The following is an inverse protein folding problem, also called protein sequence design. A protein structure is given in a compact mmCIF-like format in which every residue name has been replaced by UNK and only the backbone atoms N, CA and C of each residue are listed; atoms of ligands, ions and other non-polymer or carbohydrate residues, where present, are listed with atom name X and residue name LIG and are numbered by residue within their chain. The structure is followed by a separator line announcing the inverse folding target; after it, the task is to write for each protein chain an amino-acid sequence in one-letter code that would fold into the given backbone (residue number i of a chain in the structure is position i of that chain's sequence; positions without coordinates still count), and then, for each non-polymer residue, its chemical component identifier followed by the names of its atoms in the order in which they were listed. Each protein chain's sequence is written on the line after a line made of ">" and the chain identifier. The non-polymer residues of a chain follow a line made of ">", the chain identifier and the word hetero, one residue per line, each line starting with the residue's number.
data_IF_225138752590
#
_entry.id   IF_225138752590
#
_cell.length_a   1.000
_cell.length_b   1.000
_cell.length_c   1.000
_cell.angle_alpha   90.00
_cell.angle_beta   90.00
_cell.angle_gamma   90.00
#
_symmetry.space_group_name_H-M   'P 1'
#
loop_
_entity.id
_entity.type
_entity.pdbx_description
1 polymer ?
#
# COMPACT_ATOMS: atom_id res chain seq x y z
N UNK A 1 18.78 -2.32 55.65
CA UNK A 1 17.66 -1.48 55.98
C UNK A 1 16.09 -1.93 55.19
N UNK A 2 15.16 -2.31 55.84
CA UNK A 2 13.88 -2.92 55.55
C UNK A 2 13.08 -2.10 55.73
N UNK A 3 12.36 -1.36 54.29
CA UNK A 3 10.44 -1.23 54.73
C UNK A 3 9.76 -1.57 53.40
N UNK A 4 8.93 -2.57 53.69
CA UNK A 4 8.26 -3.10 53.05
C UNK A 4 6.31 -2.49 53.50
N UNK A 5 5.62 -1.92 52.49
CA UNK A 5 4.28 -1.69 53.05
C UNK A 5 3.41 -2.08 51.43
N UNK A 6 2.78 -3.03 50.56
CA UNK A 6 1.85 -3.75 51.68
C UNK A 6 0.28 -2.68 51.45
N UNK A 7 -0.39 -3.25 50.59
CA UNK A 7 -1.99 -2.70 50.41
C UNK A 7 -2.89 -2.88 48.99
N UNK A 8 -2.91 -4.65 49.40
CA UNK A 8 -4.68 -4.85 48.41
C UNK A 8 -6.08 -5.32 49.76
N UNK A 9 -7.06 -4.34 49.03
CA UNK A 9 -8.23 -5.03 49.82
C UNK A 9 -9.05 -5.54 48.77
N UNK A 10 -10.06 -6.36 49.02
CA UNK A 10 -10.52 -7.28 48.09
C UNK A 10 -12.25 -7.03 49.02
N UNK A 11 -13.21 -6.88 47.96
CA UNK A 11 -14.52 -7.52 48.46
C UNK A 11 -15.23 -6.67 49.31
N UNK A 12 -16.80 -6.65 49.02
CA UNK A 12 -17.91 -6.85 49.88
C UNK A 12 -19.12 -7.05 49.08
N UNK A 13 -20.10 -7.56 48.53
CA UNK A 13 -20.96 -8.02 47.70
C UNK A 13 -22.32 -7.95 48.95
N UNK A 14 -23.37 -7.55 48.72
CA UNK A 14 -24.52 -7.82 49.44
C UNK A 14 -25.83 -7.08 48.49
N UNK A 15 -26.75 -8.77 48.71
CA UNK A 15 -27.99 -9.20 48.08
C UNK A 15 -29.36 -7.88 48.73
N UNK A 16 -30.12 -7.90 47.80
CA UNK A 16 -31.63 -7.37 47.91
C UNK A 16 -32.55 -7.91 47.25
N UNK A 17 -33.31 -8.88 47.54
CA UNK A 17 -34.39 -9.57 47.22
C UNK A 17 -35.55 -8.71 47.91
N UNK A 18 -36.50 -8.16 46.79
CA UNK A 18 -38.15 -8.05 47.64
C UNK A 18 -39.03 -8.28 46.39
N UNK A 19 -39.87 -8.79 46.64
CA UNK A 19 -41.20 -9.79 45.58
C UNK A 19 -42.28 -9.16 45.36
N UNK A 20 -43.28 -9.04 44.33
CA UNK A 20 -44.03 -9.44 44.22
C UNK A 20 -45.36 -8.15 43.95
N UNK A 21 -46.53 -8.06 43.25
CA UNK A 21 -47.31 -7.80 42.79
C UNK A 21 -48.33 -7.88 41.25
N UNK A 22 -49.00 -8.45 40.96
CA UNK A 22 -50.19 -8.31 39.81
C UNK A 22 -51.22 -7.68 40.13
N UNK A 23 -51.69 -6.80 38.69
CA UNK A 23 -52.92 -6.88 38.25
C UNK A 23 -53.18 -6.49 37.05
N UNK A 24 -53.86 -7.18 36.08
CA UNK A 24 -54.24 -6.39 34.77
C UNK A 24 -55.54 -5.93 34.65
N UNK A 25 -56.18 -5.59 33.55
CA UNK A 25 -56.34 -4.83 32.42
C UNK A 25 -56.42 -3.66 31.93
N UNK A 26 -56.19 -2.91 30.69
CA UNK A 26 -56.87 -2.16 30.26
C UNK A 26 -56.21 -1.60 28.95
N UNK A 27 -56.98 -2.03 27.43
CA UNK A 27 -56.38 -2.09 25.92
C UNK A 27 -56.75 -0.79 25.91
N UNK A 28 -55.95 0.06 25.31
CA UNK A 28 -56.31 1.41 24.97
C UNK A 28 -54.99 1.63 23.68
N UNK A 29 -55.78 2.34 22.70
CA UNK A 29 -54.77 1.69 21.13
C UNK A 29 -53.44 2.77 21.06
N UNK A 30 -52.59 2.62 20.39
CA UNK A 30 -51.38 3.15 19.67
C UNK A 30 -51.55 4.37 19.33
N UNK A 31 -50.38 5.53 19.53
CA UNK A 31 -49.93 6.07 18.45
C UNK A 31 -48.54 5.33 18.72
N UNK A 32 -47.66 5.20 16.69
CA UNK A 32 -46.41 5.00 16.75
C UNK A 32 -45.36 6.18 16.91
N UNK A 33 -44.42 5.33 17.48
CA UNK A 33 -42.87 5.65 17.04
C UNK A 33 -42.55 6.72 18.02
N UNK A 34 -41.27 6.62 18.76
CA UNK A 34 -40.22 6.62 17.84
C UNK A 34 -39.14 5.37 17.96
N UNK A 35 -39.05 4.84 17.31
CA UNK A 35 -37.83 3.76 17.02
C UNK A 35 -36.75 4.69 17.84
N UNK A 36 -36.53 3.80 18.96
CA UNK A 36 -35.07 3.97 19.37
C UNK A 36 -34.02 3.64 18.21
N UNK A 37 -33.14 4.35 17.71
CA UNK A 37 -31.73 4.68 17.28
C UNK A 37 -31.07 3.45 18.01
N UNK A 38 -30.97 2.68 17.76
CA UNK A 38 -30.05 2.01 18.07
C UNK A 38 -29.01 2.33 17.16
N UNK A 39 -27.73 2.56 17.50
CA UNK A 39 -26.33 3.37 17.31
C UNK A 39 -26.34 2.00 16.14
N UNK A 40 -26.41 2.56 14.65
CA UNK A 40 -25.92 1.89 13.47
C UNK A 40 -24.79 2.01 13.74
N UNK A 41 -24.30 1.20 14.68
CA UNK A 41 -22.50 1.32 14.11
C UNK A 41 -22.39 0.31 12.48
N UNK A 42 -21.87 1.12 11.68
CA UNK A 42 -21.65 1.12 10.51
C UNK A 42 -20.33 0.02 10.70
N UNK A 43 -20.70 -1.18 9.95
CA UNK A 43 -19.73 -2.10 10.19
C UNK A 43 -18.86 -1.67 9.38
N UNK A 44 -17.77 -1.01 9.68
CA UNK A 44 -16.67 -0.68 8.67
C UNK A 44 -16.60 -2.23 9.03
N UNK A 45 -16.93 -2.61 7.36
CA UNK A 45 -16.73 -4.30 7.08
C UNK A 45 -15.64 -5.26 7.29
N UNK A 46 -15.56 -6.44 7.46
CA UNK A 46 -14.39 -7.32 7.81
C UNK A 46 -13.80 -7.86 6.34
N UNK A 47 -14.42 -7.37 5.47
CA UNK A 47 -14.00 -7.26 3.73
C UNK A 47 -13.83 -6.10 2.73
N UNK A 48 -12.83 -5.29 3.52
CA UNK A 48 -12.10 -4.11 2.97
C UNK A 48 -11.08 -4.64 1.53
N UNK A 49 -11.01 -4.02 1.10
CA UNK A 49 -10.52 -4.95 0.11
C UNK A 49 -8.79 -4.36 0.04
N UNK A 50 -8.70 -3.38 0.61
CA UNK A 50 -7.46 -2.46 0.99
C UNK A 50 -6.11 -3.41 1.81
N UNK A 51 -7.37 -3.92 2.70
CA UNK A 51 -6.68 -4.57 3.85
C UNK A 51 -6.53 -6.24 3.44
N UNK A 52 -6.96 -6.38 2.89
CA UNK A 52 -6.04 -7.80 1.74
C UNK A 52 -5.05 -7.79 1.17
N UNK A 53 -4.41 -6.24 0.94
CA UNK A 53 -3.22 -6.42 -0.03
C UNK A 53 -2.20 -7.20 0.24
N UNK A 54 -1.05 -7.64 -0.14
CA UNK A 54 0.05 -8.25 0.46
C UNK A 54 1.22 -8.22 -0.33
N UNK A 55 2.41 -7.86 0.03
CA UNK A 55 3.62 -8.07 -0.67
C UNK A 55 4.00 -9.03 -1.61
N UNK A 56 4.07 -8.97 -2.71
CA UNK A 56 4.42 -9.68 -4.53
C UNK A 56 5.95 -9.59 -4.26
N UNK A 57 7.02 -10.41 -4.61
CA UNK A 57 8.00 -10.07 -4.85
C UNK A 57 8.12 -11.21 -6.42
N UNK A 58 8.65 -10.52 -7.31
CA UNK A 58 9.68 -10.78 -8.47
C UNK A 58 10.88 -10.48 -8.71
N UNK A 59 11.79 -11.77 -9.26
CA UNK A 59 13.11 -11.25 -9.20
C UNK A 59 13.65 -11.93 -11.00
N UNK A 60 14.75 -11.06 -11.21
CA UNK A 60 15.06 -11.60 -12.75
C UNK A 60 16.86 -11.37 -12.62
N UNK A 61 17.29 -12.16 -13.28
CA UNK A 61 18.30 -12.19 -13.98
C UNK A 61 18.94 -11.42 -14.79
N UNK A 62 20.05 -10.79 -14.63
CA UNK A 62 21.13 -10.17 -15.54
C UNK A 62 22.44 -10.40 -15.92
N UNK A 63 22.49 -10.57 -17.02
CA UNK A 63 24.28 -10.84 -17.17
C UNK A 63 24.35 -12.32 -16.47
N UNK A 64 25.74 -12.68 -16.02
CA UNK A 64 25.58 -13.80 -15.00
C UNK A 64 25.40 -13.58 -13.19
N UNK A 65 24.61 -12.65 -12.90
CA UNK A 65 23.91 -12.69 -11.70
C UNK A 65 22.68 -12.86 -11.16
N UNK A 66 22.62 -13.87 -10.69
CA UNK A 66 20.96 -13.63 -10.27
C UNK A 66 20.26 -13.40 -9.10
N UNK A 67 19.74 -13.41 -9.43
CA UNK A 67 18.19 -12.18 -8.53
C UNK A 67 18.92 -10.71 -8.77
N UNK A 68 19.49 -10.45 -9.82
CA UNK A 68 19.70 -9.11 -10.29
C UNK A 68 19.14 -7.42 -10.15
N UNK A 69 17.82 -8.10 -10.22
CA UNK A 69 16.90 -6.93 -10.39
C UNK A 69 15.52 -7.74 -9.37
N UNK A 70 15.16 -7.22 -8.70
CA UNK A 70 14.15 -7.72 -7.46
C UNK A 70 13.60 -6.60 -6.95
N UNK A 71 12.52 -6.98 -7.18
CA UNK A 71 11.19 -5.96 -6.97
C UNK A 71 10.13 -6.25 -5.70
N UNK A 72 10.16 -5.98 -4.76
CA UNK A 72 8.78 -6.30 -4.02
C UNK A 72 8.03 -4.82 -4.09
N UNK A 73 6.42 -5.08 -4.31
CA UNK A 73 5.62 -4.28 -4.11
C UNK A 73 4.24 -4.85 -3.14
N UNK A 74 2.99 -4.15 -3.15
CA UNK A 74 1.51 -4.52 -2.49
C UNK A 74 0.93 -4.92 -3.73
N UNK A 75 0.14 -5.69 -4.17
CA UNK A 75 -1.14 -6.36 -4.90
C UNK A 75 -2.38 -5.07 -4.80
N UNK A 76 -1.87 -4.21 -5.26
CA UNK A 76 -2.53 -2.86 -4.64
C UNK A 76 -4.10 -3.22 -5.76
N UNK A 77 -5.46 -3.01 -5.51
CA UNK A 77 -6.43 -3.24 -6.17
C UNK A 77 -6.85 -1.90 -6.89
N UNK A 78 -5.76 -1.74 -7.83
CA UNK A 78 -6.16 -0.68 -9.02
C UNK A 78 -6.66 -0.86 -10.04
N UNK A 79 -7.88 -0.48 -10.31
CA UNK A 79 -8.21 -0.32 -11.54
C UNK A 79 -8.17 1.08 -12.47
N UNK A 80 -9.31 1.06 -13.39
CA UNK A 80 -9.08 2.29 -14.30
C UNK A 80 -9.44 3.89 -13.86
N UNK A 81 -10.17 3.11 -12.76
CA UNK A 81 -11.11 4.48 -11.94
C UNK A 81 -10.74 4.81 -10.54
N UNK A 82 -9.98 4.16 -10.08
CA UNK A 82 -9.27 4.22 -8.65
C UNK A 82 -7.86 4.90 -8.90
N UNK A 83 -7.08 4.51 -9.80
CA UNK A 83 -6.02 5.33 -10.50
C UNK A 83 -6.30 6.30 -10.93
N UNK A 84 -7.59 6.57 -11.50
CA UNK A 84 -7.73 7.75 -12.59
C UNK A 84 -7.47 8.96 -12.20
N UNK A 85 -7.70 9.29 -10.85
CA UNK A 85 -7.45 10.36 -10.02
C UNK A 85 -5.89 10.87 -9.76
N UNK A 86 -4.84 9.75 -10.15
CA UNK A 86 -3.25 9.84 -10.36
C UNK A 86 -3.05 10.51 -11.51
N UNK A 87 -3.48 9.88 -12.49
CA UNK A 87 -3.17 10.53 -14.37
C UNK A 87 -4.09 11.56 -14.36
N UNK A 88 -5.42 11.73 -14.17
CA UNK A 88 -5.89 12.98 -14.68
C UNK A 88 -5.35 14.05 -13.55
N UNK A 89 -5.42 13.78 -12.58
CA UNK A 89 -4.62 15.18 -11.93
C UNK A 89 -5.51 15.96 -10.66
N UNK A 90 -5.80 16.88 -10.50
CA UNK A 90 -6.37 17.96 -9.75
C UNK A 90 -6.19 18.10 -8.53
N UNK A 91 -6.67 19.09 -7.90
CA UNK A 91 -6.54 19.51 -6.39
C UNK A 91 -6.82 18.21 -5.38
N UNK A 92 -7.02 17.39 -5.61
CA UNK A 92 -7.69 16.53 -4.58
C UNK A 92 -6.31 15.22 -3.54
N UNK A 93 -6.76 14.82 -2.74
CA UNK A 93 -5.96 14.22 -1.36
C UNK A 93 -5.20 13.10 -2.61
N UNK A 94 -5.94 12.12 -3.08
CA UNK A 94 -4.75 11.19 -4.31
C UNK A 94 -4.35 11.65 -5.26
N UNK A 95 -4.98 13.00 -5.84
CA UNK A 95 -4.29 13.93 -7.14
C UNK A 95 -2.36 14.62 -6.96
N UNK A 96 -2.42 14.80 -5.51
CA UNK A 96 -1.29 15.62 -4.68
C UNK A 96 -0.54 14.65 -3.88
N UNK A 97 -0.57 13.67 -3.72
CA UNK A 97 -0.03 12.94 -2.53
C UNK A 97 0.96 12.04 -3.51
N UNK A 98 2.45 11.54 -3.25
CA UNK A 98 3.06 10.85 -3.75
C UNK A 98 2.54 9.46 -3.67
N UNK A 99 2.82 8.30 -4.30
CA UNK A 99 2.77 7.08 -4.39
C UNK A 99 3.86 5.83 -3.65
N UNK A 100 4.13 5.51 -3.19
CA UNK A 100 5.56 4.53 -2.64
C UNK A 100 4.50 3.25 -3.09
N UNK A 101 5.18 3.19 -4.63
CA UNK A 101 4.54 1.83 -5.34
C UNK A 101 5.65 0.50 -5.03
N UNK A 102 6.38 0.82 -5.40
CA UNK A 102 7.74 -0.67 -5.09
C UNK A 102 8.64 -0.42 -4.29
N UNK A 103 9.61 -1.33 -4.17
CA UNK A 103 10.55 -1.60 -3.29
C UNK A 103 11.58 -2.53 -4.53
N UNK A 104 12.71 -1.86 -5.46
CA UNK A 104 13.32 -1.87 -6.09
C UNK A 104 15.19 -2.43 -5.41
N UNK A 105 15.89 -3.53 -5.72
CA UNK A 105 16.76 -3.93 -5.33
C UNK A 105 17.76 -4.39 -6.26
N UNK A 106 18.86 -3.82 -6.51
CA UNK A 106 19.87 -4.12 -7.61
C UNK A 106 20.71 -4.87 -7.10
N UNK A 107 21.29 -5.71 -7.58
CA UNK A 107 22.59 -6.67 -6.98
C UNK A 107 24.26 -6.17 -8.05
N UNK A 108 23.55 -5.39 -8.93
CA UNK A 108 24.66 -5.32 -10.42
C UNK A 108 24.50 -3.77 -10.28
N UNK A 109 25.33 -3.10 -11.22
CA UNK A 109 25.16 -1.39 -11.99
C UNK A 109 24.64 -1.61 -12.77
N UNK A 110 23.31 -0.62 -12.95
CA UNK A 110 22.39 -1.08 -14.13
C UNK A 110 22.14 0.51 -14.42
N UNK A 111 21.55 0.75 -16.11
CA UNK A 111 21.26 2.20 -16.38
C UNK A 111 19.89 2.26 -16.24
N UNK A 112 18.61 2.66 -15.77
CA UNK A 112 17.58 2.47 -15.58
C UNK A 112 16.86 4.24 -15.58
N UNK A 113 15.86 4.36 -16.24
CA UNK A 113 15.79 5.94 -16.50
C UNK A 113 16.97 7.03 -17.13
N UNK A 114 17.66 6.13 -18.20
CA UNK A 114 19.06 6.95 -18.24
C UNK A 114 19.93 6.98 -18.14
N UNK A 115 19.59 6.79 -16.23
CA UNK A 115 20.82 6.94 -15.44
C UNK A 115 21.66 5.79 -15.15
N UNK A 116 22.74 5.48 -14.71
CA UNK A 116 23.82 4.79 -13.63
C UNK A 116 22.77 4.35 -12.47
N UNK A 117 22.98 3.26 -11.96
CA UNK A 117 22.54 2.91 -10.43
C UNK A 117 23.66 1.90 -10.19
N UNK A 118 24.03 2.37 -8.83
CA UNK A 118 24.72 1.23 -8.08
C UNK A 118 23.93 0.56 -7.47
N UNK A 119 24.41 -0.94 -7.06
CA UNK A 119 23.92 -1.47 -6.43
C UNK A 119 23.30 -1.29 -5.30
N UNK A 120 21.57 -1.20 -4.95
CA UNK A 120 21.23 -1.09 -3.31
C UNK A 120 19.84 -1.34 -3.69
N UNK A 121 19.45 -0.56 -2.44
CA UNK A 121 17.61 -0.77 -2.47
C UNK A 121 17.28 0.81 -2.71
N UNK A 122 16.11 1.13 -3.83
CA UNK A 122 15.33 2.09 -4.08
C UNK A 122 13.86 1.87 -4.30
N UNK A 123 13.45 3.17 -3.96
CA UNK A 123 12.02 3.22 -3.93
C UNK A 123 10.91 3.88 -5.19
N UNK A 124 10.56 2.71 -5.77
CA UNK A 124 10.01 3.63 -6.65
C UNK A 124 8.43 4.27 -6.37
N UNK A 125 8.44 5.44 -6.85
CA UNK A 125 7.20 6.27 -5.85
C UNK A 125 6.68 6.65 -7.59
N UNK A 126 5.10 7.30 -7.65
CA UNK A 126 4.48 7.69 -8.78
C UNK A 126 4.11 8.93 -8.17
N UNK A 127 4.75 9.85 -9.09
CA UNK A 127 4.21 11.24 -8.49
C UNK A 127 2.63 11.59 -9.52
N UNK A 128 1.73 11.80 -9.09
CA UNK A 128 0.22 12.24 -9.43
C UNK A 128 1.12 13.57 -10.41
N UNK A 129 -0.32 13.42 -11.67
CA UNK A 129 -0.29 14.61 -12.74
C UNK A 129 -0.36 15.69 -11.53
N UNK A 130 -1.89 15.82 -10.93
CA UNK A 130 -1.78 17.05 -10.02
C UNK A 130 -1.94 18.38 -11.05
N UNK A 131 -1.52 19.39 -10.61
CA UNK A 131 -1.75 20.17 -11.50
C UNK A 131 -0.78 20.69 -13.04
N UNK A 132 0.08 19.05 -12.90
CA UNK A 132 1.51 19.57 -13.86
C UNK A 132 0.72 18.66 -15.45
N UNK A 133 1.43 19.07 -16.54
CA UNK A 133 1.29 18.43 -17.89
C UNK A 133 1.27 17.05 -17.58
N UNK A 134 2.13 16.47 -17.10
CA UNK A 134 2.33 14.60 -16.82
C UNK A 134 2.32 14.26 -15.73
N UNK A 135 1.72 13.12 -14.87
CA UNK A 135 2.36 12.21 -14.21
C UNK A 135 3.49 12.27 -14.23
N UNK A 136 4.42 11.36 -13.25
CA UNK A 136 6.26 11.38 -12.86
C UNK A 136 6.61 10.06 -12.14
N UNK A 137 7.20 9.36 -12.76
CA UNK A 137 7.72 8.32 -11.85
C UNK A 137 9.79 9.22 -11.10
N UNK A 138 9.60 8.76 -9.71
CA UNK A 138 10.69 9.01 -8.91
C UNK A 138 11.36 7.99 -8.82
N UNK A 139 12.56 7.49 -8.68
CA UNK A 139 13.48 6.82 -7.82
C UNK A 139 14.22 7.29 -6.63
N UNK A 140 14.18 6.82 -5.54
CA UNK A 140 14.65 7.36 -4.33
C UNK A 140 15.47 6.36 -4.07
N UNK A 141 16.89 6.33 -3.31
CA UNK A 141 17.69 5.31 -2.87
C UNK A 141 17.42 5.30 -1.69
N UNK A 142 17.11 4.34 -0.76
CA UNK A 142 16.32 3.83 0.47
C UNK A 142 17.54 2.96 0.84
N UNK A 143 17.34 2.95 2.49
CA UNK A 143 18.16 2.16 3.32
C UNK A 143 16.96 1.78 4.24
N UNK A 144 17.02 -0.04 4.03
CA UNK A 144 16.46 -0.81 4.78
C UNK A 144 16.78 -0.68 6.18
N UNK A 145 15.99 -0.78 7.07
CA UNK A 145 15.91 -1.49 8.75
C UNK A 145 16.41 -2.30 8.69
N UNK A 146 17.36 -3.04 8.45
CA UNK A 146 18.25 -4.34 8.56
C UNK A 146 17.83 -5.41 7.31
N UNK A 147 18.25 -6.57 7.32
CA UNK A 147 18.17 -7.67 6.07
C UNK A 147 16.93 -7.65 5.92
N UNK A 148 16.60 -7.66 4.33
CA UNK A 148 15.18 -7.90 4.24
C UNK A 148 14.00 -6.78 4.45
N UNK A 149 14.14 -5.98 5.03
CA UNK A 149 13.62 -4.77 5.49
C UNK A 149 13.54 -3.95 4.25
N UNK A 150 11.77 -3.32 4.43
CA UNK A 150 11.31 -2.79 3.52
C UNK A 150 10.34 -1.93 4.27
N UNK A 151 9.96 -0.57 3.17
CA UNK A 151 8.87 0.22 3.74
C UNK A 151 7.46 -0.31 3.62
N UNK A 152 7.11 -1.14 2.60
CA UNK A 152 5.93 -2.11 2.17
C UNK A 152 5.16 -2.55 3.63
N UNK A 153 4.12 -2.14 3.88
CA UNK A 153 3.01 -2.65 4.89
C UNK A 153 1.84 -3.34 4.23
N UNK A 154 1.22 -5.06 4.30
CA UNK A 154 0.40 -5.40 4.06
C UNK A 154 -0.91 -4.46 4.85
N UNK A 155 -1.80 -4.83 3.84
CA UNK A 155 -3.20 -3.94 4.00
C UNK A 155 -3.06 -2.21 4.35
N UNK A 156 -1.59 -1.54 4.20
CA UNK A 156 -1.90 -0.56 3.77
C UNK A 156 -1.18 0.40 2.86
N UNK A 157 -2.14 0.91 2.12
CA UNK A 157 -2.03 0.99 0.67
C UNK A 157 -1.98 2.48 0.70
N UNK A 158 -1.55 3.37 1.88
CA UNK A 158 -0.71 4.76 2.02
C UNK A 158 0.27 4.43 3.09
N UNK A 159 1.22 3.69 2.51
CA UNK A 159 1.98 3.37 2.76
C UNK A 159 3.27 5.03 2.86
N UNK A 160 4.00 5.63 3.68
CA UNK A 160 4.73 6.49 3.75
C UNK A 160 6.04 6.47 2.85
N UNK A 161 6.15 7.27 1.84
CA UNK A 161 7.86 7.37 1.43
C UNK A 161 9.40 7.43 2.30
N UNK A 162 9.68 6.72 1.92
CA UNK A 162 10.45 6.48 2.79
C UNK A 162 11.70 7.79 2.41
N UNK A 163 12.38 8.02 3.62
CA UNK A 163 13.54 9.17 3.22
C UNK A 163 14.89 8.74 2.64
N UNK A 164 15.01 9.97 1.85
CA UNK A 164 16.60 10.01 0.66
C UNK A 164 16.38 10.49 -0.17
N UNK A 165 17.70 10.58 -0.84
CA UNK A 165 17.46 11.26 -1.91
C UNK A 165 16.72 10.97 -3.09
N UNK A 166 16.06 11.91 -4.12
CA UNK A 166 15.81 11.62 -5.47
C UNK A 166 17.07 11.46 -6.32
N UNK A 167 17.52 10.14 -6.64
CA UNK A 167 18.25 9.68 -7.87
C UNK A 167 18.02 9.86 -9.11
N UNK A 168 16.84 9.48 -9.48
CA UNK A 168 15.87 9.72 -11.17
C UNK A 168 14.56 10.33 -10.37
N UNK A 169 14.46 11.20 -11.42
CA UNK A 169 12.29 11.72 -12.02
C UNK A 169 12.89 11.94 -13.53
N UNK A 170 11.46 11.03 -14.03
CA UNK A 170 10.76 11.60 -14.77
C UNK A 170 9.49 11.59 -15.44
N UNK A 171 8.52 12.08 -16.22
CA UNK A 171 7.59 11.83 -16.94
C UNK A 171 7.21 10.45 -17.11
N UNK A 172 5.78 9.84 -17.11
CA UNK A 172 5.65 8.54 -17.30
C UNK A 172 4.39 8.31 -17.81
N UNK A 173 4.14 7.74 -18.80
CA UNK A 173 2.37 7.21 -19.09
C UNK A 173 2.05 5.87 -19.22
N UNK A 174 0.93 6.03 -18.52
CA UNK A 174 0.31 4.14 -18.62
C UNK A 174 -0.78 4.02 -19.72
N UNK A 175 -0.10 3.36 -20.89
CA UNK A 175 -1.02 3.15 -22.00
C UNK A 175 -1.67 2.28 -21.66
N UNK A 176 -2.88 2.20 -22.44
CA UNK A 176 -4.23 1.34 -22.36
C UNK A 176 -4.01 0.17 -23.38
N UNK A 177 -4.86 -1.20 -22.93
CA UNK A 177 -4.41 -2.20 -24.35
C UNK A 177 -3.53 -3.05 -23.41
N UNK A 178 -3.02 -3.38 -22.49
CA UNK A 178 -2.28 -4.44 -21.98
C UNK A 178 -4.00 -5.43 -20.88
N UNK A 179 -3.67 -7.12 -21.26
CA UNK A 179 -4.49 -7.78 -20.49
C UNK A 179 -5.30 -7.59 -19.11
N UNK A 180 -5.99 -7.26 -18.74
CA UNK A 180 -7.14 -6.76 -17.73
C UNK A 180 -6.06 -8.00 -16.62
N UNK A 181 -6.07 -6.74 -15.45
CA UNK A 181 -5.17 -7.00 -14.31
C UNK A 181 -6.42 -6.44 -13.51
N UNK A 182 -6.94 -7.62 -11.94
CA UNK A 182 -7.86 -7.07 -10.89
C UNK A 182 -7.10 -6.49 -10.04
N UNK A 183 -5.44 -6.53 -10.47
CA UNK A 183 -4.64 -5.88 -8.94
C UNK A 183 -3.54 -5.26 -9.69
N UNK A 184 -2.80 -4.27 -8.94
CA UNK A 184 -1.35 -4.16 -10.03
C UNK A 184 -0.53 -5.24 -9.62
N UNK A 185 0.44 -5.40 -10.66
CA UNK A 185 1.02 -6.45 -10.92
C UNK A 185 2.68 -5.58 -11.55
N UNK A 186 3.50 -6.31 -11.28
CA UNK A 186 5.17 -5.80 -11.95
C UNK A 186 5.91 -6.81 -12.03
N UNK A 187 5.87 -6.89 -13.16
CA UNK A 187 6.81 -8.46 -13.96
C UNK A 187 7.93 -7.73 -14.25
N UNK A 188 8.87 -8.63 -14.07
CA UNK A 188 10.25 -8.87 -14.48
C UNK A 188 10.64 -9.56 -15.60
N UNK A 189 10.91 -9.37 -16.76
CA UNK A 189 11.14 -10.49 -17.95
C UNK A 189 12.81 -9.76 -18.90
N UNK A 190 13.66 -11.03 -17.57
CA UNK A 190 15.09 -11.13 -18.65
C UNK A 190 14.93 -11.30 -20.04
N UNK A 191 16.25 -10.49 -20.45
CA UNK A 191 16.47 -10.42 -21.95
C UNK A 191 18.13 -10.73 -22.11
N UNK A 192 19.15 -10.49 -22.84
CA UNK A 192 20.27 -10.77 -22.91
C UNK A 192 20.86 -10.23 -22.04
N UNK A 193 21.19 -8.77 -22.19
CA UNK A 193 21.87 -7.88 -21.29
C UNK A 193 20.71 -6.60 -21.02
N UNK A 194 19.16 -6.80 -20.81
CA UNK A 194 18.91 -6.10 -19.90
C UNK A 194 17.55 -6.56 -19.22
N UNK A 195 16.94 -6.27 -18.29
CA UNK A 195 15.13 -6.87 -17.41
C UNK A 195 14.47 -5.75 -17.73
N UNK A 196 13.11 -6.19 -18.82
CA UNK A 196 12.29 -5.50 -18.57
C UNK A 196 11.25 -5.43 -17.76
N UNK A 197 11.43 -4.26 -17.01
CA UNK A 197 10.03 -3.82 -15.87
C UNK A 197 8.60 -3.65 -16.67
N UNK A 198 7.78 -4.10 -16.10
CA UNK A 198 6.43 -3.29 -16.61
C UNK A 198 5.31 -3.35 -15.24
N UNK A 199 5.06 -2.74 -14.95
CA UNK A 199 3.73 -2.11 -14.31
C UNK A 199 2.59 -2.28 -15.09
N UNK A 200 1.69 -2.93 -14.62
CA UNK A 200 0.27 -3.04 -15.08
C UNK A 200 -0.75 -3.01 -14.06
N UNK A 201 -1.80 -2.31 -14.47
CA UNK A 201 -2.78 -2.55 -13.47
C UNK A 201 -4.44 -2.30 -14.49
N UNK A 202 -5.26 -3.00 -14.28
CA UNK A 202 -6.56 -3.06 -15.16
C UNK A 202 -5.90 -3.25 -16.30
N UNK A 203 -6.45 -2.31 -17.12
CA UNK A 203 -5.74 -3.03 -18.55
C UNK A 203 -4.71 -1.68 -19.04
N UNK A 204 -4.03 -1.28 -18.23
CA UNK A 204 -2.90 -0.40 -18.37
C UNK A 204 -2.10 -1.03 -18.29
N UNK A 205 -0.73 -0.28 -18.93
CA UNK A 205 0.77 -0.83 -18.45
C UNK A 205 1.83 0.40 -18.78
N UNK A 206 2.75 0.17 -17.99
CA UNK A 206 3.92 1.03 -18.14
C UNK A 206 5.33 0.09 -18.30
N UNK A 207 6.02 0.22 -19.17
CA UNK A 207 7.48 -0.25 -19.40
C UNK A 207 8.57 0.11 -19.58
N UNK A 208 9.83 -0.27 -18.58
CA UNK A 208 10.81 -0.07 -18.61
C UNK A 208 12.02 -0.58 -18.88
N UNK A 209 13.31 -0.37 -19.55
CA UNK A 209 14.50 -1.02 -19.23
C UNK A 209 15.36 -0.71 -18.57
N UNK A 210 16.17 -2.03 -17.73
CA UNK A 210 16.90 -2.06 -16.48
C UNK A 210 18.05 -2.74 -17.43
N UNK A 211 19.29 -1.71 -17.77
CA UNK A 211 20.24 -2.44 -18.95
C UNK A 211 21.26 -2.53 -17.92
N UNK A 212 21.98 -3.91 -18.29
CA UNK A 212 23.59 -4.38 -17.74
C UNK A 212 24.58 -2.53 -18.02
N UNK A 213 24.95 -2.65 -16.89
CA UNK A 213 26.08 -1.75 -17.13
C UNK A 213 27.78 -2.37 -17.27
N UNK A 214 28.63 -2.78 -17.98
CA UNK A 214 29.47 -3.45 -18.26
C UNK A 214 30.58 -2.62 -17.40
N UNK A 215 31.25 -2.97 -16.55
CA UNK A 215 32.32 -2.73 -15.64
C UNK A 215 33.44 -2.60 -16.76
N UNK A 216 34.32 -2.16 -17.24
CA UNK A 216 35.60 -1.75 -17.94
C UNK A 216 36.52 -2.60 -17.00
#
# INVERSE_FOLDING_TARGET
>A
MTVVRTGALTLVALLGLSSAGIFPPAALAQPAAPAEMGQGQMGMGENDPRKATTIQTTSARLGNVADAVMVRYLNLPWGPQTFGYIENGGNQFYSTRTWPVAHLTLKTRVKFFGREFEPGDYVLTIVPKGLAPKMGMQVRSFQPSGEGGTFLVPGNVFTETPDGPIVASRPIEFTPGAPQSDAMRISLVPRKNMVELTINYGDRSFTEKLELVKTK
#
